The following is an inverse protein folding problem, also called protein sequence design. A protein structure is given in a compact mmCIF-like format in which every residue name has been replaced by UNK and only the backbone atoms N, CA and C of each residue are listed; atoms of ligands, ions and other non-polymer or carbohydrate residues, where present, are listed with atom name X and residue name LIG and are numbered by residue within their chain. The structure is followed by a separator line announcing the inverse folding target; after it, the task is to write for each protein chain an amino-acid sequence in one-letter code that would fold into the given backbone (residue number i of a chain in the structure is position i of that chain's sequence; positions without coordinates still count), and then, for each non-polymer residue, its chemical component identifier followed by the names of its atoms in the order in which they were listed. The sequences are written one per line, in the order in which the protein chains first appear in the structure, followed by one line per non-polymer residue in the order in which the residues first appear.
data_IF_645361132202
#
_entry.id   IF_645361132202
#
_cell.length_a   1.000
_cell.length_b   1.000
_cell.length_c   1.000
_cell.angle_alpha   90.00
_cell.angle_beta   90.00
_cell.angle_gamma   90.00
#
_symmetry.space_group_name_H-M   'P 1'
#
loop_
_entity.id
_entity.type
_entity.pdbx_description
1 polymer ?
#
# COMPACT_ATOMS: atom_id res chain seq x y z
N UNK A 1 17.03 7.11 11.77
CA UNK A 1 15.94 6.98 11.30
C UNK A 1 14.80 6.81 12.32
N UNK A 2 13.76 7.71 12.45
CA UNK A 2 13.41 7.68 13.71
C UNK A 2 11.92 6.90 13.18
N UNK A 3 11.74 6.15 14.62
CA UNK A 3 10.85 4.84 14.83
C UNK A 3 9.32 5.39 15.06
N UNK A 4 8.57 4.77 13.78
CA UNK A 4 7.37 5.41 14.15
C UNK A 4 6.51 4.55 15.22
N UNK A 5 6.98 3.26 15.36
CA UNK A 5 5.80 2.65 16.68
C UNK A 5 6.35 3.30 17.87
N UNK A 6 7.52 4.26 18.51
CA UNK A 6 7.62 4.59 19.46
C UNK A 6 6.94 5.86 19.20
N UNK A 7 6.92 6.64 18.07
CA UNK A 7 6.26 7.96 18.04
C UNK A 7 4.38 7.14 18.81
N UNK A 8 4.32 6.19 17.97
CA UNK A 8 2.63 6.26 18.15
C UNK A 8 2.29 5.44 19.90
N UNK A 9 3.25 4.83 20.14
CA UNK A 9 3.56 4.12 21.05
C UNK A 9 3.04 2.65 21.28
N UNK A 10 3.28 2.19 19.91
CA UNK A 10 3.28 0.95 19.57
C UNK A 10 4.51 -0.22 20.01
N UNK A 11 4.11 -1.31 19.72
CA UNK A 11 4.90 -2.35 20.05
C UNK A 11 5.23 -2.60 18.42
N UNK A 12 7.39 -2.63 17.84
CA UNK A 12 7.83 -3.06 16.90
C UNK A 12 7.09 -4.76 16.68
N UNK A 13 5.69 -4.46 15.60
CA UNK A 13 5.38 -5.99 15.70
C UNK A 13 4.72 -6.40 14.19
N UNK A 14 4.82 -7.21 13.18
CA UNK A 14 4.18 -6.66 11.50
C UNK A 14 2.65 -6.85 11.44
N UNK A 15 1.96 -7.27 12.48
CA UNK A 15 0.42 -6.60 12.68
C UNK A 15 0.31 -5.66 13.71
N UNK A 16 -0.99 -4.77 12.89
CA UNK A 16 -1.56 -3.67 14.34
C UNK A 16 -2.85 -3.82 14.06
N UNK A 17 -3.64 -3.33 15.11
CA UNK A 17 -5.00 -3.48 14.68
C UNK A 17 -5.33 -1.90 14.54
N UNK A 18 -6.27 -2.02 12.73
CA UNK A 18 -6.10 -0.53 12.36
C UNK A 18 -7.28 0.31 12.90
N UNK A 19 -7.99 -0.15 13.81
CA UNK A 19 -8.80 0.78 14.67
C UNK A 19 -8.16 1.08 15.87
N UNK A 20 -7.48 0.30 16.59
CA UNK A 20 -6.82 0.45 17.55
C UNK A 20 -5.64 1.87 17.44
N UNK A 21 -4.78 1.40 16.45
CA UNK A 21 -3.82 2.44 15.76
C UNK A 21 -4.54 4.10 15.58
N UNK A 22 -5.73 3.83 14.82
CA UNK A 22 -6.48 5.02 14.49
C UNK A 22 -6.76 5.26 15.55
N UNK A 23 -7.21 5.32 16.50
CA UNK A 23 -7.94 5.98 17.63
C UNK A 23 -6.87 6.60 18.84
N UNK A 24 -5.40 6.00 18.62
CA UNK A 24 -4.33 6.29 18.93
C UNK A 24 -3.70 7.58 18.48
N UNK A 25 -3.53 7.17 17.31
CA UNK A 25 -3.27 8.27 16.33
C UNK A 25 -4.25 9.48 16.68
N UNK A 26 -5.87 9.78 16.03
CA UNK A 26 -6.38 10.45 17.14
C UNK A 26 -5.96 11.20 18.77
N UNK A 27 -6.27 10.31 19.60
CA UNK A 27 -5.53 10.72 20.79
C UNK A 27 -4.30 11.38 21.12
N UNK A 28 -3.07 11.08 20.46
CA UNK A 28 -2.27 11.86 20.47
C UNK A 28 -1.91 13.00 19.32
N UNK A 29 -2.85 12.89 18.33
CA UNK A 29 -3.01 14.15 16.97
C UNK A 29 -3.49 15.09 17.83
N UNK A 30 -4.25 14.85 19.15
CA UNK A 30 -5.68 16.11 19.50
C UNK A 30 -4.50 16.76 20.50
N UNK A 31 -4.02 16.01 21.20
CA UNK A 31 -2.77 16.59 21.92
C UNK A 31 -1.70 17.56 21.35
N UNK A 32 -1.35 17.18 20.61
CA UNK A 32 -0.35 17.43 19.93
C UNK A 32 -0.29 18.63 18.99
N UNK A 33 -1.60 18.53 18.65
CA UNK A 33 -2.27 19.74 17.88
C UNK A 33 -1.78 21.53 17.55
N UNK A 34 -0.96 21.70 17.01
CA UNK A 34 -0.42 23.26 16.81
C UNK A 34 -0.96 24.37 17.44
N UNK A 35 -2.68 24.39 17.09
CA UNK A 35 -3.58 25.20 17.71
C UNK A 35 -3.58 25.39 19.37
N UNK A 36 -2.90 24.34 19.84
CA UNK A 36 -2.49 24.55 21.41
C UNK A 36 -1.79 24.87 22.01
N UNK A 37 -0.77 25.65 21.01
CA UNK A 37 0.00 26.31 21.05
C UNK A 37 0.18 27.29 20.03
N UNK A 38 -0.95 28.23 19.80
CA UNK A 38 -1.12 29.61 19.19
C UNK A 38 -0.53 30.65 19.83
N UNK A 39 -0.87 30.57 21.43
CA UNK A 39 -0.36 31.83 21.91
C UNK A 39 1.31 32.00 22.23
N UNK A 40 1.83 30.80 21.97
CA UNK A 40 3.52 30.68 22.78
C UNK A 40 4.35 31.01 21.46
N UNK A 41 6.01 31.34 21.69
CA UNK A 41 6.76 31.56 20.99
C UNK A 41 6.68 30.88 19.54
N UNK A 42 7.38 31.57 18.59
CA UNK A 42 7.72 31.31 17.28
C UNK A 42 8.59 30.06 17.46
N UNK A 43 9.93 30.35 17.93
CA UNK A 43 10.14 28.40 17.85
C UNK A 43 8.83 27.26 18.37
N UNK A 44 8.74 27.90 20.11
CA UNK A 44 7.59 26.63 20.44
C UNK A 44 6.51 26.56 19.15
N UNK A 45 6.00 26.82 18.68
CA UNK A 45 5.10 27.03 17.90
C UNK A 45 5.41 26.11 16.57
N UNK A 46 6.97 26.16 15.75
CA UNK A 46 7.35 25.63 15.32
C UNK A 46 7.96 24.04 15.40
N UNK A 47 8.20 24.00 17.05
CA UNK A 47 8.83 22.72 17.17
C UNK A 47 7.26 21.80 17.54
N UNK A 48 6.24 22.56 18.16
CA UNK A 48 4.87 21.41 17.53
C UNK A 48 4.34 21.50 16.52
N UNK A 49 4.55 21.74 15.34
CA UNK A 49 4.26 21.83 14.30
C UNK A 49 5.14 20.61 13.57
N UNK A 50 6.34 20.77 14.08
CA UNK A 50 7.45 19.64 14.02
C UNK A 50 6.82 17.93 14.24
N UNK A 51 6.87 17.78 15.38
CA UNK A 51 6.03 17.29 16.01
C UNK A 51 4.87 16.36 15.68
N UNK A 52 3.97 17.33 15.28
CA UNK A 52 2.56 17.02 14.42
C UNK A 52 2.56 16.40 13.01
N UNK A 53 3.62 17.13 12.28
CA UNK A 53 4.29 16.47 11.42
C UNK A 53 4.42 15.13 10.89
N UNK A 54 5.84 14.70 11.90
CA UNK A 54 6.24 13.29 12.34
C UNK A 54 5.28 12.33 12.91
N UNK A 55 3.92 12.67 13.89
CA UNK A 55 3.13 11.76 14.33
C UNK A 55 1.78 11.45 12.63
N UNK A 56 2.13 12.82 12.00
CA UNK A 56 1.10 12.01 10.71
C UNK A 56 1.82 11.28 10.06
N UNK A 57 3.41 11.42 9.62
CA UNK A 57 4.03 10.70 8.70
C UNK A 57 4.17 9.78 9.37
N UNK A 58 4.18 9.18 10.72
CA UNK A 58 4.41 8.01 11.14
C UNK A 58 2.85 7.06 11.40
N UNK A 59 2.06 7.96 11.31
CA UNK A 59 0.87 6.95 11.24
C UNK A 59 0.40 6.96 9.85
N UNK A 60 0.43 7.36 9.47
CA UNK A 60 0.70 7.01 7.51
C UNK A 60 1.54 5.80 7.38
N UNK A 61 2.83 5.74 7.86
CA UNK A 61 3.52 4.45 7.23
C UNK A 61 3.54 3.33 7.94
N UNK A 62 2.43 3.44 9.54
CA UNK A 62 2.10 2.13 10.03
C UNK A 62 0.66 1.88 9.85
N UNK A 63 0.27 2.49 9.07
CA UNK A 63 -1.45 2.08 8.84
C UNK A 63 -1.02 1.25 7.63
N UNK A 64 -0.21 1.83 6.72
CA UNK A 64 -0.31 1.09 5.25
C UNK A 64 0.91 -0.37 5.74
N UNK A 65 0.18 -1.64 4.81
CA UNK A 65 0.59 -3.28 5.83
C UNK A 65 1.93 -2.83 4.90
N UNK A 66 2.42 -2.84 3.35
CA UNK A 66 3.42 -2.76 3.28
C UNK A 66 4.34 -1.93 3.74
N UNK A 67 4.07 0.02 3.79
CA UNK A 67 5.27 0.39 4.21
C UNK A 67 5.16 0.21 5.94
N UNK A 68 4.30 -0.04 6.37
CA UNK A 68 4.48 -0.84 8.19
C UNK A 68 5.82 -1.74 7.53
N UNK A 69 5.88 -3.03 7.57
CA UNK A 69 6.76 -4.43 6.95
C UNK A 69 7.86 -3.77 6.64
N UNK A 70 8.22 -2.86 5.70
CA UNK A 70 9.47 -2.12 5.12
C UNK A 70 10.14 -1.33 6.63
N UNK A 71 9.69 -0.83 7.43
CA UNK A 71 10.06 -0.06 8.44
C UNK A 71 10.08 -1.13 9.51
N UNK A 72 9.23 -2.10 9.74
CA UNK A 72 9.54 -3.08 10.40
C UNK A 72 11.34 -3.68 10.32
N UNK A 73 11.25 -4.00 9.05
CA UNK A 73 12.32 -4.90 8.27
C UNK A 73 13.59 -3.59 8.40
N UNK A 74 13.55 -2.67 8.32
CA UNK A 74 14.60 -1.59 8.50
C UNK A 74 14.98 -1.65 9.94
N UNK A 75 14.30 -1.27 10.73
CA UNK A 75 14.70 -1.37 12.38
C UNK A 75 15.16 -2.70 12.59
N UNK A 76 14.37 -4.17 12.25
CA UNK A 76 15.07 -5.28 12.65
C UNK A 76 16.60 -5.39 11.83
N UNK A 77 16.61 -5.79 10.87
CA UNK A 77 17.72 -5.82 10.15
C UNK A 77 18.76 -4.47 9.76
N UNK A 78 18.59 -3.30 10.56
CA UNK A 78 19.44 -2.25 10.07
C UNK A 78 20.10 -1.73 8.81
N UNK A 79 18.90 -2.23 7.98
CA UNK A 79 19.07 -1.70 6.46
C UNK A 79 18.02 -2.50 5.92
N UNK A 80 17.58 -1.46 4.59
CA UNK A 80 16.58 -1.79 3.70
C UNK A 80 16.55 -2.96 2.94
N UNK A 81 15.45 -3.82 3.04
CA UNK A 81 15.18 -5.10 2.50
C UNK A 81 15.91 -5.08 1.02
N UNK A 82 16.87 -6.09 0.25
CA UNK A 82 17.10 -5.62 -0.95
C UNK A 82 15.82 -6.01 -2.19
N UNK A 83 16.27 -5.25 -3.32
CA UNK A 83 14.86 -4.78 -3.93
C UNK A 83 15.03 -5.88 -5.24
N UNK A 84 14.81 -6.96 -4.75
CA UNK A 84 14.81 -8.45 -6.19
C UNK A 84 13.65 -8.36 -7.05
N UNK A 85 13.65 -8.18 -8.58
CA UNK A 85 12.56 -7.75 -9.46
C UNK A 85 12.12 -9.10 -9.56
N UNK A 86 12.05 -9.90 -8.49
CA UNK A 86 12.44 -11.48 -9.65
C UNK A 86 10.52 -11.87 -9.37
N UNK A 87 9.77 -12.43 -9.66
CA UNK A 87 8.36 -12.26 -9.57
C UNK A 87 8.59 -13.56 -9.37
N UNK A 88 7.61 -14.51 -8.09
CA UNK A 88 7.26 -15.66 -8.06
C UNK A 88 6.73 -16.60 -8.87
N UNK A 89 7.62 -17.81 -9.12
CA UNK A 89 6.97 -18.78 -9.84
C UNK A 89 4.74 -18.87 -10.05
N UNK A 90 4.59 -18.64 -8.72
CA UNK A 90 3.30 -19.01 -8.05
C UNK A 90 2.22 -17.70 -9.10
N UNK A 91 3.18 -16.79 -8.59
CA UNK A 91 2.37 -15.43 -9.39
C UNK A 91 2.80 -15.14 -11.03
N UNK A 92 3.66 -15.65 -11.67
CA UNK A 92 4.17 -15.50 -13.22
C UNK A 92 2.34 -15.53 -13.99
N UNK A 93 1.39 -16.50 -13.82
CA UNK A 93 0.23 -16.64 -14.79
C UNK A 93 -0.53 -15.79 -14.15
N UNK A 94 -0.67 -14.74 -13.03
CA UNK A 94 -1.42 -13.63 -12.66
C UNK A 94 -0.82 -12.89 -13.31
N UNK A 95 0.72 -12.22 -13.49
CA UNK A 95 1.50 -11.30 -14.31
C UNK A 95 1.45 -11.41 -15.61
N UNK A 96 0.86 -12.19 -15.97
CA UNK A 96 1.15 -12.51 -17.84
C UNK A 96 -0.73 -11.74 -18.41
N UNK A 97 -1.50 -12.54 -17.54
CA UNK A 97 -2.87 -11.69 -17.47
C UNK A 97 -3.35 -10.85 -17.61
N UNK A 98 -2.33 -10.09 -16.17
CA UNK A 98 -1.90 -8.62 -16.09
C UNK A 98 -1.44 -7.60 -17.09
N UNK A 99 -0.51 -8.19 -17.91
CA UNK A 99 0.50 -7.73 -19.06
C UNK A 99 -0.46 -7.22 -19.76
N UNK A 100 -1.22 -8.85 -20.24
CA UNK A 100 -2.27 -8.94 -21.51
C UNK A 100 -3.26 -7.86 -21.56
N UNK A 101 -3.69 -7.73 -20.47
CA UNK A 101 -5.53 -7.20 -20.57
C UNK A 101 -4.39 -5.34 -20.39
N UNK A 102 -3.38 -4.82 -19.38
CA UNK A 102 -3.03 -3.97 -19.69
C UNK A 102 -2.97 -3.48 -20.83
N UNK A 103 -2.17 -4.67 -22.42
CA UNK A 103 -1.95 -4.05 -23.81
C UNK A 103 -3.24 -4.21 -24.23
N UNK A 104 -4.31 -4.64 -24.34
CA UNK A 104 -5.49 -4.49 -24.73
C UNK A 104 -6.26 -3.56 -24.13
N UNK A 105 -5.94 -2.86 -22.79
CA UNK A 105 -6.47 -1.64 -22.47
C UNK A 105 -5.46 -0.39 -23.16
N UNK A 106 -4.42 -0.35 -23.29
CA UNK A 106 -3.36 1.09 -23.57
C UNK A 106 -3.68 1.11 -25.42
N UNK A 107 -4.33 -0.43 -25.91
CA UNK A 107 -4.56 -0.78 -28.19
C UNK A 107 -5.87 0.48 -27.84
N UNK A 108 -6.92 -0.19 -27.41
CA UNK A 108 -8.15 -0.01 -26.89
C UNK A 108 -7.93 1.93 -26.90
N UNK A 109 -7.62 2.44 -25.71
CA UNK A 109 -7.34 3.60 -25.72
C UNK A 109 -6.91 4.49 -26.60
N UNK A 110 -5.36 3.93 -27.31
CA UNK A 110 -4.54 4.39 -28.28
C UNK A 110 -5.79 4.43 -29.50
N UNK A 111 -6.59 4.07 -29.73
CA UNK A 111 -8.00 4.20 -31.38
C UNK A 111 -8.62 4.46 -30.35
N UNK A 112 -9.14 5.09 -29.37
CA UNK A 112 -10.52 5.83 -28.91
C UNK A 112 -9.72 7.18 -29.19
N UNK A 113 -8.67 7.89 -29.02
CA UNK A 113 -7.87 8.81 -29.24
C UNK A 113 -8.01 9.33 -30.69
N UNK A 114 -8.05 8.25 -31.54
CA UNK A 114 -7.99 8.70 -33.08
C UNK A 114 -8.81 8.94 -33.69
N UNK A 115 -10.60 8.61 -33.11
CA UNK A 115 -11.86 8.38 -33.53
C UNK A 115 -12.43 9.67 -33.45
N UNK A 116 -12.53 10.32 -34.76
CA UNK A 116 -13.48 11.72 -34.37
C UNK A 116 -14.87 11.58 -34.60
N UNK A 117 -15.51 10.19 -35.10
CA UNK A 117 -16.71 10.05 -36.07
C UNK A 117 -17.84 9.61 -34.52
N UNK A 118 -19.11 10.28 -34.28
CA UNK A 118 -19.90 9.55 -32.88
C UNK A 118 -20.23 7.99 -32.96
N UNK A 119 -20.70 7.70 -34.13
CA UNK A 119 -20.59 6.35 -35.36
C UNK A 119 -19.73 5.27 -33.97
N UNK A 120 -18.62 5.64 -34.74
CA UNK A 120 -17.31 4.84 -34.03
C UNK A 120 -17.11 4.85 -32.52
N UNK A 121 -17.31 5.89 -31.85
CA UNK A 121 -17.14 6.08 -30.57
C UNK A 121 -18.42 5.20 -29.76
N UNK A 122 -19.51 5.21 -29.97
CA UNK A 122 -20.61 4.16 -29.42
C UNK A 122 -20.39 2.83 -29.61
N UNK A 123 -19.76 2.30 -31.10
CA UNK A 123 -19.12 1.16 -30.54
C UNK A 123 -18.09 0.46 -29.67
N UNK A 124 -17.25 1.80 -29.24
CA UNK A 124 -16.02 1.95 -28.46
C UNK A 124 -16.55 1.30 -27.38
N UNK A 125 -17.59 2.10 -26.98
CA UNK A 125 -18.46 1.94 -25.38
C UNK A 125 -18.70 0.91 -24.95
N UNK A 126 -19.14 -0.08 -25.84
CA UNK A 126 -19.17 -1.21 -25.23
C UNK A 126 -17.68 -2.32 -25.43
N UNK A 127 -17.36 -2.19 -26.30
CA UNK A 127 -15.44 -2.64 -25.95
C UNK A 127 -15.17 -2.02 -24.67
N UNK A 128 -14.71 -0.71 -24.28
CA UNK A 128 -14.43 -0.10 -23.19
C UNK A 128 -15.16 -0.75 -21.85
N UNK A 129 -16.37 -0.68 -22.10
CA UNK A 129 -17.04 -1.50 -20.81
C UNK A 129 -16.68 -2.84 -20.84
N UNK A 130 -17.02 -3.71 -21.75
CA UNK A 130 -16.41 -5.31 -21.36
C UNK A 130 -14.97 -5.38 -20.70
N UNK A 131 -13.76 -4.37 -21.33
CA UNK A 131 -12.38 -4.25 -20.70
C UNK A 131 -12.41 -3.76 -19.59
N UNK A 132 -13.28 -2.82 -18.79
CA UNK A 132 -13.14 -2.09 -17.99
C UNK A 132 -13.81 -3.53 -16.62
N UNK A 133 -14.80 -4.20 -17.54
CA UNK A 133 -15.08 -5.34 -16.16
C UNK A 133 -13.98 -6.72 -16.41
N UNK A 134 -13.27 -6.40 -17.45
CA UNK A 134 -12.21 -7.54 -17.16
C UNK A 134 -11.24 -7.01 -16.61
N UNK A 135 -10.69 -5.73 -16.33
CA UNK A 135 -9.90 -5.20 -15.35
C UNK A 135 -10.34 -5.26 -14.07
N UNK A 136 -11.75 -4.98 -13.71
CA UNK A 136 -12.37 -4.78 -12.17
C UNK A 136 -11.99 -6.31 -12.36
N UNK A 137 -12.54 -7.51 -12.42
CA UNK A 137 -12.22 -8.61 -12.20
C UNK A 137 -11.21 -9.10 -11.98
N UNK A 138 -9.99 -8.66 -12.75
CA UNK A 138 -8.49 -8.95 -12.39
C UNK A 138 -8.06 -8.22 -11.08
N UNK A 139 -8.74 -7.09 -10.91
CA UNK A 139 -8.53 -6.29 -9.31
C UNK A 139 -8.62 -6.89 -8.50
N UNK A 140 -10.12 -7.60 -8.36
CA UNK A 140 -11.07 -8.07 -7.55
C UNK A 140 -9.87 -9.65 -7.35
N UNK A 141 -8.95 -10.23 -7.98
CA UNK A 141 -8.79 -11.08 -7.77
C UNK A 141 -7.26 -10.86 -7.10
N UNK A 142 -6.37 -9.65 -7.57
CA UNK A 142 -5.30 -9.00 -7.13
C UNK A 142 -5.64 -8.96 -5.40
N UNK A 143 -6.87 -8.08 -5.12
CA UNK A 143 -7.13 -8.12 -3.53
C UNK A 143 -7.18 -9.05 -2.82
N UNK A 144 -8.06 -10.21 -3.65
CA UNK A 144 -8.24 -11.61 -2.80
C UNK A 144 -7.17 -12.22 -2.41
N UNK A 145 -5.91 -12.03 -3.08
CA UNK A 145 -4.49 -12.44 -3.06
C UNK A 145 -3.84 -11.95 -2.07
N UNK A 146 -3.99 -10.28 -1.98
CA UNK A 146 -3.40 -9.37 -1.09
C UNK A 146 -4.20 -9.82 0.16
N UNK A 147 -5.49 -9.93 0.25
CA UNK A 147 -5.80 -10.56 1.68
C UNK A 147 -5.46 -11.92 2.07
N UNK A 148 -5.14 -12.60 1.76
CA UNK A 148 -4.30 -14.09 1.78
C UNK A 148 -3.28 -13.24 2.89
N UNK A 149 -2.29 -12.60 1.88
CA UNK A 149 -1.13 -12.26 2.57
C UNK A 149 -1.41 -11.63 3.85
N UNK A 150 -2.51 -10.45 4.19
CA UNK A 150 -2.67 -9.73 5.53
C UNK A 150 -2.83 -10.92 6.19
N UNK A 151 -3.91 -11.79 5.54
CA UNK A 151 -4.33 -12.64 6.81
C UNK A 151 -3.13 -13.83 7.14
N UNK A 152 -1.99 -14.13 6.35
CA UNK A 152 -0.61 -14.38 7.09
C UNK A 152 0.28 -13.89 7.98
N UNK A 153 0.52 -12.29 7.71
CA UNK A 153 1.16 -11.30 8.86
C UNK A 153 0.37 -11.37 9.52
N UNK A 154 -1.06 -11.37 9.70
CA UNK A 154 -1.57 -11.19 11.52
C UNK A 154 -1.32 -12.69 11.97
N UNK A 155 -0.94 -13.70 11.45
CA UNK A 155 -0.90 -15.09 12.00
C UNK A 155 0.32 -15.14 12.37
N UNK A 156 1.49 -14.46 12.02
CA UNK A 156 2.71 -14.20 12.15
C UNK A 156 3.46 -13.56 13.43
N UNK A 157 2.50 -12.54 13.67
CA UNK A 157 2.28 -11.82 14.52
C UNK A 157 2.37 -12.66 15.75
N UNK A 158 1.29 -13.29 16.49
CA UNK A 158 1.36 -14.80 17.23
C UNK A 158 2.95 -15.00 17.81
N UNK A 159 3.37 -15.28 16.86
CA UNK A 159 4.86 -16.06 17.35
C UNK A 159 5.64 -14.74 17.51
N UNK A 160 5.23 -13.50 17.19
CA UNK A 160 6.54 -12.31 17.14
C UNK A 160 6.87 -12.10 18.42
N UNK A 161 6.78 -12.14 19.81
CA UNK A 161 7.02 -12.14 21.17
C UNK A 161 8.08 -12.80 21.31
N UNK A 162 8.41 -14.30 20.57
CA UNK A 162 9.48 -14.79 20.57
C UNK A 162 10.61 -14.52 20.37
N UNK A 163 11.74 -14.97 20.58
CA UNK A 163 13.19 -14.29 20.22
C UNK A 163 13.36 -15.10 19.02
N UNK A 164 13.33 -16.51 19.15
CA UNK A 164 13.38 -17.46 18.37
C UNK A 164 12.63 -17.19 17.19
N UNK A 165 11.15 -17.53 17.48
CA UNK A 165 10.16 -17.04 16.25
C UNK A 165 10.31 -15.72 15.18
N UNK A 166 10.44 -14.56 15.77
CA UNK A 166 10.73 -13.43 15.43
C UNK A 166 12.26 -13.45 14.50
N UNK A 167 13.43 -14.24 14.45
CA UNK A 167 14.10 -14.13 13.98
C UNK A 167 14.19 -15.08 12.62
N UNK A 168 13.67 -16.31 12.31
CA UNK A 168 12.95 -17.28 11.88
C UNK A 168 11.98 -16.10 11.02
N UNK A 169 11.15 -15.62 11.21
CA UNK A 169 10.02 -14.88 10.70
C UNK A 169 10.59 -13.92 9.75
N UNK A 170 11.53 -12.93 9.69
CA UNK A 170 11.94 -12.35 9.30
C UNK A 170 12.01 -12.53 7.30
N UNK A 171 12.80 -13.53 7.36
CA UNK A 171 12.78 -13.81 5.95
C UNK A 171 11.19 -13.97 4.96
N UNK A 172 10.44 -14.77 5.81
CA UNK A 172 9.10 -14.75 5.42
C UNK A 172 8.36 -13.07 5.05
N UNK A 173 8.67 -12.47 6.33
CA UNK A 173 8.39 -10.96 6.34
C UNK A 173 8.86 -9.97 5.38
N UNK A 174 9.89 -10.46 4.84
CA UNK A 174 11.05 -9.64 4.01
C UNK A 174 10.26 -10.19 2.19
N UNK A 175 9.61 -11.48 2.13
CA UNK A 175 9.07 -11.79 0.77
C UNK A 175 7.41 -10.89 0.87
N UNK A 176 6.78 -11.21 1.74
CA UNK A 176 5.25 -11.17 2.04
C UNK A 176 5.69 -9.34 1.97
N UNK A 177 6.50 -8.77 2.22
CA UNK A 177 6.50 -7.28 2.00
C UNK A 177 6.73 -7.29 0.51
N UNK A 178 7.83 -7.87 -0.45
CA UNK A 178 8.12 -8.11 -1.63
C UNK A 178 6.75 -8.18 -2.51
N UNK A 179 5.69 -9.09 -2.11
CA UNK A 179 4.50 -9.72 -2.91
C UNK A 179 3.52 -8.61 -2.19
N UNK A 180 3.53 -7.82 -1.79
CA UNK A 180 2.39 -6.69 -1.08
C UNK A 180 3.21 -5.22 -2.25
N UNK A 181 4.16 -5.16 -2.78
CA UNK A 181 4.84 -4.16 -3.14
C UNK A 181 4.32 -4.58 -4.95
N UNK A 182 4.58 -5.46 -5.25
CA UNK A 182 3.95 -6.26 -6.14
C UNK A 182 2.19 -6.07 -6.63
N UNK A 183 1.55 -6.49 -5.79
CA UNK A 183 0.21 -5.95 -5.55
C UNK A 183 -0.27 -4.51 -5.78
N UNK A 184 0.40 -3.77 -4.61
CA UNK A 184 0.12 -2.57 -4.78
C UNK A 184 0.28 -1.68 -6.35
N UNK A 185 1.81 -1.73 -7.09
CA UNK A 185 2.35 -1.38 -8.65
C UNK A 185 0.78 -1.97 -9.42
N UNK A 186 0.50 -3.25 -9.27
CA UNK A 186 -0.30 -3.96 -10.60
C UNK A 186 -1.97 -3.62 -10.28
N UNK A 187 -2.35 -3.33 -9.11
CA UNK A 187 -3.50 -2.45 -8.61
C UNK A 187 -3.60 -1.20 -9.00
N UNK A 188 -2.50 -0.30 -8.62
CA UNK A 188 -2.30 0.68 -9.77
C UNK A 188 -2.43 0.49 -11.03
N UNK A 189 -1.92 -0.02 -11.65
CA UNK A 189 -2.09 -0.07 -13.05
C UNK A 189 -3.35 -0.14 -13.77
N UNK A 190 -4.08 -1.00 -13.12
CA UNK A 190 -5.24 -1.53 -13.27
C UNK A 190 -6.15 -0.22 -13.62
N UNK A 191 -6.13 0.22 -12.20
CA UNK A 191 -7.02 1.79 -11.57
C UNK A 191 -6.73 2.78 -12.63
N UNK A 192 -5.54 2.54 -13.05
CA UNK A 192 -5.20 4.13 -14.00
C UNK A 192 -5.75 3.48 -15.39
N UNK A 193 -5.57 2.31 -15.87
CA UNK A 193 -6.50 1.92 -17.09
C UNK A 193 -8.08 1.82 -17.17
N UNK A 194 -8.54 1.49 -15.48
CA UNK A 194 -10.14 1.77 -15.88
C UNK A 194 -10.64 2.92 -15.60
N UNK A 195 -10.03 4.26 -15.08
CA UNK A 195 -10.20 5.32 -15.24
C UNK A 195 -10.05 5.77 -16.15
N UNK A 196 -9.10 5.64 -17.14
CA UNK A 196 -8.82 6.17 -18.71
C UNK A 196 -9.92 5.34 -19.78
N UNK A 197 -10.40 4.03 -19.21
CA UNK A 197 -11.43 3.88 -20.58
C UNK A 197 -12.78 4.30 -19.82
N UNK A 198 -12.84 4.84 -18.94
CA UNK A 198 -14.07 5.56 -18.36
C UNK A 198 -15.02 6.86 -18.75
N UNK A 199 -13.16 7.46 -18.85
CA UNK A 199 -13.50 8.58 -19.92
C UNK A 199 -13.70 8.77 -21.43
#
# INVERSE_FOLDING_TARGET
MTDCFELLNEPRRPWLDPEALKQKFIALSARLHPDRVHQASGPERAAAQERYTELNAAYNRLRDPKERLLHLLELELGAKPKDIQRIPPDLISLFNELNQSCREADGLLGEKRRINSPLLKVQMFDRSQQLTEQLAALQQKIASKRGELLAEIQRMDSVWDHVPGRKAALGRLEELYRLLSYFNRWTGQLQERIVQLSL
#
